data_IF_552075340546
#
_entry.id   IF_552075340546
#
_cell.length_a   1.000
_cell.length_b   1.000
_cell.length_c   1.000
_cell.angle_alpha   90.00
_cell.angle_beta   90.00
_cell.angle_gamma   90.00
#
_symmetry.space_group_name_H-M   'P 1'
#
loop_
_entity.id
_entity.type
_entity.pdbx_description
1 polymer ?
#
# COMPACT_ATOMS: atom_id res chain seq x y z
N UNK A 1 -10.80 -8.39 -10.38
CA UNK A 1 -9.34 -8.58 -11.00
C UNK A 1 -8.00 -8.93 -9.81
N UNK A 2 -8.20 -7.82 -8.63
CA UNK A 2 -6.91 -8.30 -7.74
C UNK A 2 -7.16 -9.85 -7.34
N UNK A 3 -5.86 -10.54 -6.91
CA UNK A 3 -5.64 -11.71 -6.76
C UNK A 3 -4.82 -12.83 -5.71
N UNK A 4 -4.65 -11.23 -4.41
CA UNK A 4 -4.45 -11.88 -3.47
C UNK A 4 -5.28 -10.54 -2.17
N UNK A 5 -5.19 -11.03 -1.21
CA UNK A 5 -6.16 -10.77 -0.31
C UNK A 5 -4.61 -9.48 0.33
N UNK A 6 -5.80 -8.23 0.38
CA UNK A 6 -5.41 -6.70 0.69
C UNK A 6 -4.44 -6.48 1.98
N UNK A 7 -4.89 -7.13 3.04
CA UNK A 7 -3.67 -7.62 4.36
C UNK A 7 -4.62 -6.14 5.01
N UNK A 8 -3.45 -5.48 5.34
CA UNK A 8 -3.69 -3.95 5.94
C UNK A 8 -3.51 -2.62 4.69
N UNK A 9 -3.09 -2.95 3.23
CA UNK A 9 -3.13 -2.19 2.54
C UNK A 9 -4.64 -1.44 2.28
N UNK A 10 -4.89 -0.15 1.84
CA UNK A 10 -6.16 0.31 2.38
C UNK A 10 -6.72 0.28 3.41
N UNK A 11 -6.79 -0.09 4.48
CA UNK A 11 -6.94 -0.19 6.09
C UNK A 11 -6.46 1.20 6.88
N UNK A 12 -6.63 1.25 7.65
CA UNK A 12 -5.81 1.75 8.80
C UNK A 12 -4.94 1.33 10.00
N UNK A 13 -4.00 2.36 10.05
CA UNK A 13 -3.41 2.27 11.63
C UNK A 13 -3.36 3.69 12.48
N UNK A 14 -3.56 3.42 13.51
CA UNK A 14 -3.82 4.85 14.86
C UNK A 14 -4.30 4.26 16.04
N UNK A 15 -4.57 5.07 16.68
CA UNK A 15 -4.99 5.19 17.83
C UNK A 15 -5.92 5.57 18.53
N UNK A 16 -6.44 5.19 19.82
CA UNK A 16 -7.44 5.71 20.32
C UNK A 16 -7.30 5.49 21.99
N UNK A 17 -7.68 7.02 22.31
CA UNK A 17 -7.20 7.32 24.14
C UNK A 17 -8.10 7.04 25.10
N UNK A 18 -7.82 6.72 26.49
CA UNK A 18 -9.04 6.56 27.25
C UNK A 18 -9.97 7.78 27.11
N UNK A 19 -9.80 8.72 26.98
CA UNK A 19 -10.49 10.17 26.79
C UNK A 19 -11.35 10.51 25.36
N UNK A 20 -11.73 8.66 24.54
CA UNK A 20 -12.20 8.56 23.61
C UNK A 20 -11.91 9.13 22.04
N UNK A 21 -10.98 10.10 22.19
CA UNK A 21 -10.31 10.98 20.99
C UNK A 21 -9.06 9.90 20.21
N UNK A 22 -9.43 9.69 19.40
CA UNK A 22 -8.79 8.68 18.34
C UNK A 22 -8.13 10.02 16.84
N UNK A 23 -7.03 8.44 16.05
CA UNK A 23 -6.39 9.16 15.34
C UNK A 23 -6.10 8.25 13.99
N UNK A 24 -6.61 7.85 12.81
CA UNK A 24 -6.37 7.02 12.40
C UNK A 24 -5.71 7.50 11.00
N UNK A 25 -4.70 6.78 10.09
CA UNK A 25 -4.13 7.18 8.58
C UNK A 25 -4.89 5.86 7.58
N UNK A 26 -4.81 6.71 6.66
CA UNK A 26 -4.43 5.20 5.26
C UNK A 26 -3.69 4.86 5.15
N UNK A 27 -3.08 3.34 5.52
CA UNK A 27 -2.26 2.70 4.84
C UNK A 27 -1.90 2.46 3.82
N UNK A 28 -1.21 3.07 3.30
CA UNK A 28 -0.77 3.34 1.78
C UNK A 28 0.57 3.48 1.60
N UNK A 29 1.26 3.09 0.31
CA UNK A 29 2.80 3.10 0.21
C UNK A 29 3.68 2.55 1.03
N UNK A 30 3.16 1.55 1.93
CA UNK A 30 3.82 1.06 3.10
C UNK A 30 3.94 -0.20 2.67
N UNK A 31 5.20 -1.02 3.74
CA UNK A 31 5.90 -1.75 3.39
C UNK A 31 5.38 -3.06 4.55
N UNK A 32 4.89 -4.63 4.06
CA UNK A 32 4.36 -4.98 5.34
C UNK A 32 5.64 -6.13 5.32
N UNK A 33 5.93 -6.50 6.83
CA UNK A 33 6.56 -8.10 6.69
C UNK A 33 6.62 -8.82 7.78
N UNK A 34 5.97 -9.90 7.78
CA UNK A 34 6.19 -10.81 8.14
C UNK A 34 7.02 -11.41 8.95
N UNK A 35 7.69 -11.54 9.90
CA UNK A 35 9.23 -11.79 10.01
C UNK A 35 8.96 -13.63 10.16
N UNK A 36 8.02 -13.77 10.72
CA UNK A 36 7.67 -15.36 11.28
C UNK A 36 7.51 -16.17 9.73
N UNK A 37 7.19 -15.64 8.80
CA UNK A 37 6.92 -16.68 7.73
C UNK A 37 8.06 -15.52 6.13
N UNK A 38 8.93 -15.27 6.83
CA UNK A 38 10.02 -14.52 6.00
C UNK A 38 9.17 -13.57 4.62
N UNK A 39 7.86 -12.94 5.01
CA UNK A 39 7.15 -12.84 3.69
C UNK A 39 7.23 -11.10 3.42
N UNK A 40 7.24 -10.87 2.85
CA UNK A 40 7.80 -9.06 2.50
C UNK A 40 6.29 -9.04 1.40
N UNK A 41 5.67 -7.77 1.53
CA UNK A 41 4.42 -7.40 0.85
C UNK A 41 4.41 -5.99 0.50
N UNK A 42 3.84 -5.39 -0.79
CA UNK A 42 3.49 -3.71 -0.79
C UNK A 42 2.59 -3.95 -1.96
N UNK A 43 1.74 -3.16 -1.96
CA UNK A 43 0.42 -2.50 -2.88
C UNK A 43 0.53 -1.86 -3.06
N UNK A 44 0.07 -1.28 -4.61
CA UNK A 44 -0.13 0.04 -5.46
C UNK A 44 -1.34 -0.11 -5.94
N UNK A 45 -1.71 0.70 -6.52
CA UNK A 45 -2.83 1.04 -6.88
C UNK A 45 -3.54 2.22 -7.15
N UNK A 46 -4.27 3.14 -8.21
CA UNK A 46 -4.74 4.05 -8.82
C UNK A 46 -6.13 4.36 -8.62
N UNK A 47 -6.91 5.10 -9.07
CA UNK A 47 -8.25 5.46 -8.47
C UNK A 47 -8.80 5.50 -10.35
N UNK A 48 -9.57 5.01 -10.96
CA UNK A 48 -9.75 4.66 -12.04
C UNK A 48 -10.51 5.25 -12.20
N UNK A 49 -10.85 6.30 -13.11
CA UNK A 49 -12.23 7.32 -13.55
C UNK A 49 -12.87 6.82 -15.43
N UNK A 50 -13.46 7.68 -15.57
CA UNK A 50 -13.57 7.53 -16.70
C UNK A 50 -12.76 8.24 -17.72
N UNK A 51 -11.97 9.13 -18.00
CA UNK A 51 -11.17 9.44 -18.45
C UNK A 51 -9.83 8.65 -18.02
N UNK A 52 -9.73 7.73 -17.40
CA UNK A 52 -8.42 6.88 -17.23
C UNK A 52 -8.40 5.86 -18.51
N UNK A 53 -6.39 6.14 -18.73
CA UNK A 53 -6.07 5.36 -19.74
C UNK A 53 -5.52 4.15 -18.53
N UNK A 54 -5.60 2.97 -19.43
CA UNK A 54 -5.09 1.85 -19.08
C UNK A 54 -3.80 1.87 -18.58
N UNK A 55 -2.85 2.55 -20.06
CA UNK A 55 -1.28 2.64 -20.08
C UNK A 55 -0.83 3.29 -19.69
N UNK A 56 -1.68 4.36 -19.03
CA UNK A 56 -0.84 5.73 -17.79
C UNK A 56 -1.13 4.74 -16.41
N UNK A 57 -2.25 4.39 -15.91
CA UNK A 57 -2.65 4.21 -14.81
C UNK A 57 -1.50 2.92 -14.28
N UNK A 58 -1.44 2.06 -15.37
CA UNK A 58 -0.26 1.31 -15.15
C UNK A 58 0.99 1.54 -14.83
N UNK A 59 1.24 2.72 -15.81
CA UNK A 59 2.67 3.51 -15.30
C UNK A 59 2.88 3.79 -13.81
N UNK A 60 1.98 4.93 -14.03
CA UNK A 60 1.76 4.79 -12.15
C UNK A 60 2.22 4.31 -11.41
N UNK A 61 1.00 3.22 -11.26
CA UNK A 61 1.49 1.93 -10.51
C UNK A 61 2.93 1.74 -10.25
N UNK A 62 3.44 1.01 -11.68
CA UNK A 62 5.10 0.60 -11.79
C UNK A 62 5.62 2.25 -10.78
N UNK A 63 5.58 3.24 -11.23
CA UNK A 63 6.39 4.00 -10.52
C UNK A 63 6.32 4.04 -9.40
N UNK A 64 5.12 3.81 -8.79
CA UNK A 64 4.97 3.93 -6.85
C UNK A 64 5.81 2.57 -6.51
N UNK A 65 5.65 1.37 -7.09
CA UNK A 65 6.17 0.18 -7.24
C UNK A 65 7.77 0.44 -6.80
N UNK A 66 8.61 1.04 -7.92
CA UNK A 66 9.86 1.13 -8.46
C UNK A 66 10.36 1.95 -6.98
N UNK A 67 9.57 3.17 -6.12
CA UNK A 67 10.11 3.74 -5.35
C UNK A 67 10.16 2.78 -4.25
N UNK A 68 9.42 1.74 -4.02
CA UNK A 68 9.35 1.13 -3.00
C UNK A 68 10.69 -0.17 -3.29
N UNK A 69 10.97 -0.66 -4.37
CA UNK A 69 11.58 -1.77 -4.40
C UNK A 69 13.00 -0.44 -4.40
N UNK A 70 13.81 0.38 -4.54
CA UNK A 70 14.73 1.09 -4.33
C UNK A 70 15.33 1.14 -3.31
N UNK A 71 14.42 0.93 -2.06
CA UNK A 71 14.67 1.05 -0.93
C UNK A 71 15.02 -0.29 -0.21
N UNK A 72 14.45 -1.23 -0.92
CA UNK A 72 14.50 -2.86 -0.56
C UNK A 72 15.96 -3.70 -1.21
N UNK A 73 15.88 -2.96 -2.24
CA UNK A 73 17.25 -3.37 -2.95
C UNK A 73 18.76 -2.90 -2.77
N UNK A 74 18.73 -1.51 -2.26
CA UNK A 74 19.77 -0.81 -1.83
C UNK A 74 20.71 -1.04 -0.32
N UNK A 75 20.17 -2.44 0.02
CA UNK A 75 20.79 -3.04 1.04
C UNK A 75 21.70 -4.07 0.50
#
# INVERSE_FOLDING_TARGET
>A
YEQSNRGLYSGAVGYITPNKNFDFNVVIRSILYNASNQYLSYQVGGGITFNSNAEDEYEECLLKAEAIRKVLVQS
#
